data_IF_867103168775
#
_entry.id   IF_867103168775
#
_cell.length_a   1.000
_cell.length_b   1.000
_cell.length_c   1.000
_cell.angle_alpha   90.00
_cell.angle_beta   90.00
_cell.angle_gamma   90.00
#
_symmetry.space_group_name_H-M   'P 1'
#
loop_
_entity.id
_entity.type
_entity.pdbx_description
1 polymer ?
#
# COMPACT_ATOMS: atom_id res chain seq x y z
N UNK A 1 -26.98 -4.07 9.65
CA UNK A 1 -26.18 -3.56 11.27
C UNK A 1 -24.97 -2.98 10.77
N UNK A 2 -24.82 -1.91 10.65
CA UNK A 2 -23.64 -0.80 10.23
C UNK A 2 -22.46 -0.69 11.46
N UNK A 3 -21.59 -1.30 11.92
CA UNK A 3 -20.65 -1.40 12.75
C UNK A 3 -20.18 0.38 12.37
N UNK A 4 -20.60 1.54 13.17
CA UNK A 4 -19.86 2.58 13.06
C UNK A 4 -18.56 2.16 14.04
N UNK A 5 -17.00 3.08 13.52
CA UNK A 5 -16.25 2.95 14.78
C UNK A 5 -16.55 4.04 15.51
N UNK A 6 -16.24 3.45 16.57
CA UNK A 6 -15.95 4.66 18.03
C UNK A 6 -15.28 5.53 18.10
N UNK A 7 -15.16 7.01 17.91
CA UNK A 7 -14.86 7.88 19.05
C UNK A 7 -13.21 8.32 18.19
N UNK A 8 -13.81 9.89 17.43
CA UNK A 8 -12.18 10.96 17.80
C UNK A 8 -13.11 12.05 17.75
N UNK A 9 -13.48 12.49 19.01
CA UNK A 9 -13.52 13.97 19.11
C UNK A 9 -12.54 15.24 18.98
N UNK A 10 -13.17 16.32 18.10
CA UNK A 10 -12.77 17.54 17.95
C UNK A 10 -11.79 17.86 18.81
N UNK A 11 -10.83 18.73 18.23
CA UNK A 11 -9.28 19.51 18.56
C UNK A 11 -10.01 20.74 17.70
N UNK A 12 -9.41 21.95 17.65
CA UNK A 12 -9.48 23.44 17.03
C UNK A 12 -8.23 23.31 16.56
N UNK A 13 -7.85 23.05 15.16
CA UNK A 13 -6.73 23.14 14.17
C UNK A 13 -6.77 22.15 13.34
N UNK A 14 -6.66 22.35 12.07
CA UNK A 14 -6.89 21.50 11.33
C UNK A 14 -6.67 19.82 10.98
N UNK A 15 -7.11 19.23 10.99
CA UNK A 15 -7.54 17.30 11.47
C UNK A 15 -8.10 17.08 9.83
N UNK A 16 -7.36 17.47 9.30
CA UNK A 16 -7.46 17.28 7.56
C UNK A 16 -6.66 15.81 7.70
N UNK A 17 -7.06 14.86 7.96
CA UNK A 17 -6.61 13.28 7.16
C UNK A 17 -6.73 13.30 5.76
N UNK A 18 -5.21 13.30 5.65
CA UNK A 18 -4.96 13.27 4.14
C UNK A 18 -4.48 11.67 3.95
N UNK A 19 -5.87 11.14 3.67
CA UNK A 19 -5.77 9.53 2.74
C UNK A 19 -4.91 9.30 1.49
N UNK A 20 -3.96 8.80 2.32
CA UNK A 20 -2.68 8.41 0.86
C UNK A 20 -3.23 6.93 0.35
N UNK A 21 -3.42 6.90 -0.67
CA UNK A 21 -3.97 5.79 -1.68
C UNK A 21 -2.10 5.22 -2.28
N UNK A 22 -2.14 4.01 -1.88
CA UNK A 22 -1.31 2.96 -2.43
C UNK A 22 -1.78 2.46 -3.38
N UNK A 23 -1.68 2.27 -5.10
CA UNK A 23 -2.39 1.22 -5.78
C UNK A 23 -1.50 0.42 -6.92
N UNK A 24 -1.18 -0.50 -6.69
CA UNK A 24 -0.53 -1.34 -7.91
C UNK A 24 -1.64 -2.41 -8.87
N UNK A 25 -0.91 -1.80 -9.75
CA UNK A 25 -1.33 -2.10 -11.20
C UNK A 25 -0.68 -3.18 -11.83
N UNK A 26 -1.39 -4.66 -12.25
CA UNK A 26 -0.39 -5.73 -12.69
C UNK A 26 -0.32 -5.16 -14.42
N UNK A 27 0.69 -5.30 -15.40
CA UNK A 27 0.83 -5.57 -16.79
C UNK A 27 1.59 -6.66 -16.66
N UNK A 28 1.96 -7.68 -15.71
CA UNK A 28 2.57 -8.64 -16.08
C UNK A 28 1.41 -9.71 -16.77
N UNK A 29 2.01 -10.53 -17.64
CA UNK A 29 1.07 -11.37 -18.01
C UNK A 29 1.25 -12.91 -17.40
N UNK A 30 -0.37 -13.24 -17.35
CA UNK A 30 -0.64 -14.44 -16.72
C UNK A 30 0.02 -15.30 -16.96
N UNK A 31 0.63 -15.71 -18.09
CA UNK A 31 1.26 -17.03 -18.61
C UNK A 31 2.64 -16.29 -18.29
N UNK A 32 3.71 -17.30 -17.89
CA UNK A 32 2.98 -19.03 -17.51
C UNK A 32 2.45 -18.75 -15.72
N UNK A 33 2.87 -17.52 -14.87
CA UNK A 33 2.05 -17.35 -13.60
C UNK A 33 1.49 -16.03 -13.55
N UNK A 34 0.59 -15.79 -12.73
CA UNK A 34 -0.09 -14.62 -12.41
C UNK A 34 0.99 -13.81 -11.58
N UNK A 35 1.00 -12.54 -11.61
CA UNK A 35 1.47 -12.00 -10.13
C UNK A 35 1.49 -12.11 -8.91
N UNK A 36 1.96 -12.85 -7.74
CA UNK A 36 2.02 -12.92 -6.68
C UNK A 36 2.28 -11.73 -5.86
N UNK A 37 1.92 -11.02 -5.01
CA UNK A 37 2.58 -10.29 -4.29
C UNK A 37 2.28 -10.81 -2.90
N UNK A 38 3.11 -10.25 -1.50
CA UNK A 38 3.00 -9.77 -0.23
C UNK A 38 3.38 -8.14 0.04
N UNK A 39 2.06 -7.46 0.69
CA UNK A 39 3.13 -6.58 0.80
C UNK A 39 2.41 -5.82 2.67
N UNK A 40 3.20 -5.01 3.06
CA UNK A 40 3.12 -4.95 4.45
C UNK A 40 4.05 -3.65 4.59
N UNK A 41 3.56 -3.16 5.86
CA UNK A 41 4.38 -1.97 6.86
C UNK A 41 5.09 -2.69 7.56
N UNK A 42 5.70 -1.58 8.64
CA UNK A 42 5.75 -2.12 9.92
C UNK A 42 5.04 -2.33 11.00
N UNK A 43 3.77 -1.65 10.64
CA UNK A 43 3.03 -1.98 11.95
C UNK A 43 1.40 -2.48 11.14
N UNK A 44 1.30 -2.45 10.02
CA UNK A 44 0.09 -2.98 8.64
C UNK A 44 0.98 -3.95 7.93
N UNK A 45 0.02 -5.32 7.73
CA UNK A 45 0.16 -6.32 7.04
C UNK A 45 -1.11 -6.04 6.11
N UNK A 46 -0.90 -5.74 4.56
CA UNK A 46 -1.63 -5.91 3.51
C UNK A 46 -1.94 -7.74 3.66
N UNK A 47 -1.50 -8.64 3.69
CA UNK A 47 -1.36 -9.85 3.53
C UNK A 47 -0.53 -9.77 1.45
N UNK A 48 -1.20 -11.19 1.81
CA UNK A 48 -0.75 -11.83 -0.01
C UNK A 48 -2.22 -11.40 -1.05
N UNK A 49 -1.60 -11.34 -1.91
CA UNK A 49 -3.03 -10.95 -3.23
C UNK A 49 -1.87 -11.52 -4.63
N UNK A 50 -2.99 -11.78 -5.59
CA UNK A 50 -2.74 -12.73 -6.57
C UNK A 50 -3.22 -11.75 -7.48
N UNK A 51 -2.79 -11.01 -8.42
CA UNK A 51 -2.87 -10.06 -9.67
C UNK A 51 -3.19 -10.33 -10.85
N UNK A 52 -3.83 -11.06 -11.64
CA UNK A 52 -4.11 -11.51 -12.97
C UNK A 52 -3.61 -9.63 -13.90
N UNK A 53 -3.53 -9.63 -15.31
CA UNK A 53 -3.29 -9.34 -15.86
C UNK A 53 -4.34 -8.08 -16.08
N UNK A 54 -4.15 -6.98 -15.99
CA UNK A 54 -4.72 -6.02 -15.70
C UNK A 54 -5.82 -5.65 -14.49
N UNK A 55 -5.40 -6.51 -13.18
CA UNK A 55 -6.08 -6.21 -11.75
C UNK A 55 -5.43 -5.17 -10.93
N UNK A 56 -6.00 -4.58 -10.09
CA UNK A 56 -5.05 -4.18 -8.90
C UNK A 56 -5.41 -4.41 -7.70
N UNK A 57 -4.64 -4.39 -6.88
CA UNK A 57 -4.38 -4.12 -5.52
C UNK A 57 -4.08 -2.37 -4.88
N UNK A 58 -4.84 -2.20 -4.58
CA UNK A 58 -4.95 -0.85 -3.49
C UNK A 58 -5.82 -0.66 -2.05
N UNK A 59 -4.87 0.04 -1.05
CA UNK A 59 -5.12 0.60 0.25
C UNK A 59 -4.65 1.83 0.33
N UNK A 60 -5.81 2.35 1.01
CA UNK A 60 -5.44 3.72 1.91
C UNK A 60 -5.22 3.71 3.06
N UNK A 61 -4.54 4.55 3.69
CA UNK A 61 -4.34 4.76 5.48
C UNK A 61 -3.61 6.11 5.64
N UNK A 62 -4.28 6.32 7.11
CA UNK A 62 -4.01 8.09 7.14
C UNK A 62 -2.62 8.21 7.37
N UNK A 63 -2.04 8.94 7.00
CA UNK A 63 -0.59 9.13 7.06
C UNK A 63 -0.50 9.57 8.73
N UNK A 64 0.76 8.80 9.29
CA UNK A 64 1.04 9.32 10.49
C UNK A 64 1.24 10.24 11.02
N UNK A 65 1.36 11.22 11.88
CA UNK A 65 1.87 12.35 12.40
C UNK A 65 3.47 12.51 12.37
N UNK A 66 3.68 11.52 12.68
CA UNK A 66 5.16 11.01 12.65
C UNK A 66 6.01 11.04 11.51
N UNK A 67 5.38 11.09 10.43
CA UNK A 67 5.93 10.88 8.75
C UNK A 67 6.94 9.64 8.60
N UNK A 68 6.48 8.51 9.17
CA UNK A 68 7.39 7.19 9.12
C UNK A 68 6.73 5.82 8.31
N UNK A 69 5.91 6.53 8.24
CA UNK A 69 5.16 5.40 7.15
C UNK A 69 6.14 4.94 5.80
N UNK A 70 6.37 3.54 5.91
CA UNK A 70 6.83 2.84 5.25
C UNK A 70 6.46 1.21 4.25
N UNK A 71 5.54 1.18 3.18
CA UNK A 71 5.12 0.28 2.70
C UNK A 71 6.10 -0.26 1.72
N UNK A 72 6.60 -1.62 2.07
CA UNK A 72 6.72 -2.58 1.21
C UNK A 72 6.17 -3.48 0.44
N UNK A 73 6.79 -4.19 -0.82
CA UNK A 73 6.02 -5.34 -1.40
C UNK A 73 7.14 -6.57 -2.29
N UNK A 74 6.87 -7.53 -1.69
CA UNK A 74 7.71 -8.44 -2.46
C UNK A 74 7.15 -9.12 -3.45
N UNK A 75 7.39 -9.41 -4.64
CA UNK A 75 6.62 -9.75 -5.77
C UNK A 75 7.11 -10.88 -6.35
N UNK A 76 6.63 -11.94 -6.86
CA UNK A 76 7.00 -12.87 -7.37
C UNK A 76 6.00 -13.35 -8.88
N UNK A 77 6.81 -13.86 -9.61
CA UNK A 77 6.67 -14.04 -11.11
C UNK A 77 7.29 -14.84 -12.01
N UNK A 78 6.67 -16.24 -12.40
CA UNK A 78 7.76 -17.28 -12.91
C UNK A 78 8.58 -17.46 -11.78
N UNK A 79 9.80 -16.98 -12.42
CA UNK A 79 11.00 -17.55 -11.17
C UNK A 79 11.95 -16.37 -11.16
N UNK A 80 11.28 -15.04 -11.06
CA UNK A 80 11.37 -14.05 -11.09
C UNK A 80 10.59 -13.46 -9.09
N UNK A 81 11.75 -12.61 -8.64
CA UNK A 81 11.50 -11.97 -7.64
C UNK A 81 12.21 -10.58 -7.28
N UNK A 82 11.46 -9.45 -6.41
CA UNK A 82 11.73 -8.03 -6.43
C UNK A 82 10.91 -7.66 -5.21
N UNK A 83 12.01 -7.19 -4.58
CA UNK A 83 11.23 -6.04 -3.26
C UNK A 83 11.60 -4.47 -3.71
N UNK A 84 10.03 -3.94 -3.64
CA UNK A 84 10.05 -2.48 -3.63
C UNK A 84 9.64 -1.95 -2.44
N UNK A 85 9.92 -0.72 -2.08
CA UNK A 85 8.97 0.36 -1.36
C UNK A 85 8.19 0.98 -2.34
N UNK A 86 7.05 0.32 -2.11
CA UNK A 86 5.96 0.95 -2.86
C UNK A 86 5.31 2.23 -2.64
N UNK A 87 5.90 2.80 -1.01
CA UNK A 87 5.18 3.56 -0.66
C UNK A 87 6.70 4.36 0.62
N UNK A 88 7.38 5.53 0.44
CA UNK A 88 7.97 6.09 1.72
C UNK A 88 7.80 7.31 1.95
N UNK A 89 7.51 7.60 2.88
CA UNK A 89 7.41 9.31 4.01
C UNK A 89 8.47 10.06 3.50
N UNK A 90 9.48 9.07 3.98
CA UNK A 90 10.78 10.06 4.04
C UNK A 90 11.93 10.20 2.77
N UNK A 91 11.14 9.83 1.66
CA UNK A 91 11.85 10.33 0.26
C UNK A 91 11.14 11.34 -0.14
N UNK A 92 12.53 12.66 -0.01
CA UNK A 92 11.90 13.67 -0.50
C UNK A 92 11.86 13.14 -2.20
N UNK A 93 11.42 13.68 -3.61
CA UNK A 93 11.24 13.93 -4.83
C UNK A 93 12.17 14.07 -5.30
N UNK A 94 13.74 13.97 -4.91
CA UNK A 94 15.09 14.92 -5.56
C UNK A 94 16.10 13.67 -6.49
N UNK A 95 15.02 12.50 -6.66
CA UNK A 95 15.48 11.12 -7.91
C UNK A 95 14.37 10.79 -8.63
N UNK A 96 13.85 11.62 -9.79
CA UNK A 96 13.66 10.84 -11.06
C UNK A 96 14.95 11.60 -11.84
#
# INVERSE_FOLDING_TARGET
>A
MFRLPSKKTFFLGHAISDDTLVQIFSRVPDKPTPLNLRCQSKDDDIGYHTLHTGQDLHWSFNRNFWGTTLFFCHFYWGSKTRVFNVYDSSINYDVL
#
